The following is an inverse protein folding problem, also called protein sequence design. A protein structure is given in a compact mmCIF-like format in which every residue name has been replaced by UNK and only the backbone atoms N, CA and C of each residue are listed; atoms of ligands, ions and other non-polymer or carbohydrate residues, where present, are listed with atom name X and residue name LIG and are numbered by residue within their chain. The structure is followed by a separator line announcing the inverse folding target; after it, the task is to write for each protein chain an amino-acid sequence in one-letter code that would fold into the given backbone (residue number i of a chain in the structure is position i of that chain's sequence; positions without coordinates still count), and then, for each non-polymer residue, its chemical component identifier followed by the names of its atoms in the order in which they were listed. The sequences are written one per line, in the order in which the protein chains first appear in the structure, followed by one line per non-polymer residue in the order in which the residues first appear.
data_IF_853416630683
#
_entry.id   IF_853416630683
#
_cell.length_a   1.000
_cell.length_b   1.000
_cell.length_c   1.000
_cell.angle_alpha   90.00
_cell.angle_beta   90.00
_cell.angle_gamma   90.00
#
_symmetry.space_group_name_H-M   'P 1'
#
loop_
_entity.id
_entity.type
_entity.pdbx_description
1 polymer ?
#
# COMPACT_ATOMS: atom_id res chain seq x y z
N UNK A 1 -51.76 48.33 -8.45
CA UNK A 1 -50.97 48.16 -7.31
C UNK A 1 -50.80 46.92 -6.87
N UNK A 2 -49.45 46.32 -6.23
CA UNK A 2 -49.31 44.99 -6.56
C UNK A 2 -50.00 44.67 -4.90
N UNK A 3 -50.52 43.39 -4.71
CA UNK A 3 -50.39 42.59 -3.31
C UNK A 3 -49.20 41.64 -2.81
N UNK A 4 -48.36 41.73 -2.72
CA UNK A 4 -46.97 40.79 -2.65
C UNK A 4 -47.73 39.54 -1.80
N UNK A 5 -47.48 38.81 -2.36
CA UNK A 5 -47.43 37.04 -1.84
C UNK A 5 -45.74 37.02 -1.43
N UNK A 6 -46.20 36.75 0.19
CA UNK A 6 -44.29 36.27 0.55
C UNK A 6 -44.22 34.63 0.66
N UNK A 7 -43.26 34.39 0.08
CA UNK A 7 -42.58 32.89 -0.17
C UNK A 7 -41.72 32.57 1.02
N UNK A 8 -41.79 32.48 1.82
CA UNK A 8 -40.96 31.72 2.88
C UNK A 8 -39.97 30.62 1.91
N UNK A 9 -38.59 31.12 1.27
CA UNK A 9 -37.53 30.03 0.88
C UNK A 9 -36.78 29.59 2.10
N UNK A 10 -37.12 28.19 2.66
CA UNK A 10 -35.88 28.15 3.99
C UNK A 10 -35.01 27.53 2.91
N UNK A 11 -33.68 28.66 3.29
CA UNK A 11 -32.07 28.06 2.87
C UNK A 11 -31.87 26.65 4.07
N UNK A 12 -32.00 25.79 3.41
CA UNK A 12 -31.37 24.81 4.58
C UNK A 12 -29.75 24.67 3.67
N UNK A 13 -28.91 25.34 4.43
CA UNK A 13 -27.10 25.50 3.80
C UNK A 13 -27.06 23.93 4.67
N UNK A 14 -26.33 23.07 3.45
CA UNK A 14 -25.80 21.74 3.41
C UNK A 14 -24.53 22.21 3.96
N UNK A 15 -24.26 21.56 5.62
CA UNK A 15 -22.89 22.19 6.07
C UNK A 15 -22.06 20.54 5.38
N UNK A 16 -21.03 20.88 4.61
CA UNK A 16 -20.11 19.73 4.42
C UNK A 16 -19.55 19.43 5.34
N UNK A 17 -19.62 18.14 5.64
CA UNK A 17 -19.29 16.93 6.44
C UNK A 17 -17.68 17.18 6.22
N UNK A 18 -17.61 18.21 7.40
CA UNK A 18 -15.84 17.80 7.14
C UNK A 18 -15.45 16.76 7.80
N UNK A 19 -14.93 15.68 6.91
CA UNK A 19 -14.38 13.95 6.91
C UNK A 19 -12.96 14.79 8.10
N UNK A 20 -13.19 14.11 9.33
CA UNK A 20 -12.36 14.62 10.70
C UNK A 20 -11.22 14.15 10.52
N UNK A 21 -9.99 15.17 10.27
CA UNK A 21 -8.51 14.70 9.92
C UNK A 21 -8.32 14.00 11.48
N UNK A 22 -8.11 12.33 10.62
CA UNK A 22 -7.45 11.22 11.66
C UNK A 22 -6.40 12.28 13.00
N UNK A 23 -6.68 11.60 14.14
CA UNK A 23 -5.48 12.45 14.66
C UNK A 23 -4.39 12.35 14.59
N UNK A 24 -3.29 13.15 14.51
CA UNK A 24 -1.50 13.26 13.85
C UNK A 24 -1.42 12.17 15.28
N UNK A 25 -1.01 11.12 15.24
CA UNK A 25 -0.35 10.38 16.46
C UNK A 25 1.49 10.54 15.48
N UNK A 26 2.24 10.62 16.66
CA UNK A 26 3.72 10.70 16.53
C UNK A 26 3.98 9.22 15.77
N UNK A 27 3.24 8.61 15.27
CA UNK A 27 3.31 6.99 14.79
C UNK A 27 3.45 6.76 13.54
N UNK A 28 3.56 5.69 12.83
CA UNK A 28 3.18 6.07 11.09
C UNK A 28 2.01 4.94 11.06
N UNK A 29 1.30 5.81 10.14
CA UNK A 29 -0.43 5.40 10.60
C UNK A 29 -1.14 5.59 8.73
N UNK A 30 -1.24 4.13 8.60
CA UNK A 30 -2.29 3.81 6.79
C UNK A 30 -3.62 4.14 7.58
N UNK A 31 -4.37 4.66 5.87
CA UNK A 31 -5.25 4.90 6.20
C UNK A 31 -5.98 3.82 5.18
N UNK A 32 -5.52 2.76 4.62
CA UNK A 32 -5.83 1.64 3.68
C UNK A 32 -6.48 0.80 5.00
N UNK A 33 -8.10 0.31 4.41
CA UNK A 33 -8.30 -0.93 5.18
C UNK A 33 -8.96 -1.67 4.05
N UNK A 34 -8.89 -3.04 4.84
CA UNK A 34 -8.87 -4.72 4.10
C UNK A 34 -10.81 -4.42 4.11
N UNK A 35 -11.50 -3.63 2.79
CA UNK A 35 -12.49 -3.64 2.03
C UNK A 35 -13.59 -5.14 2.22
N UNK A 36 -14.42 -5.34 2.18
CA UNK A 36 -15.45 -6.57 2.12
C UNK A 36 -15.02 -7.15 1.02
N UNK A 37 -15.07 -6.26 0.17
CA UNK A 37 -15.05 -7.47 -1.83
C UNK A 37 -13.22 -7.49 -0.84
N UNK A 38 -12.68 -6.61 -0.59
CA UNK A 38 -11.04 -7.40 -0.98
C UNK A 38 -10.49 -8.55 0.15
N UNK A 39 -11.61 -8.49 1.25
CA UNK A 39 -11.29 -9.88 2.16
C UNK A 39 -12.53 -10.72 1.04
N UNK A 40 -13.09 -10.68 0.41
CA UNK A 40 -13.79 -11.46 -0.30
C UNK A 40 -12.75 -12.28 -1.32
N UNK A 41 -11.63 -11.74 -1.89
CA UNK A 41 -11.13 -11.92 -3.65
C UNK A 41 -9.84 -12.82 -2.31
N UNK A 42 -9.53 -12.01 -0.64
CA UNK A 42 -8.72 -12.79 0.03
C UNK A 42 -9.28 -14.34 0.51
N UNK A 43 -10.45 -14.30 0.70
CA UNK A 43 -10.89 -15.92 1.39
C UNK A 43 -11.21 -16.79 -0.08
N UNK A 44 -11.26 -16.30 -1.35
CA UNK A 44 -10.98 -17.10 -3.05
C UNK A 44 -10.47 -17.57 -3.16
N UNK A 45 -9.03 -16.74 -2.74
CA UNK A 45 -7.21 -17.44 -3.02
C UNK A 45 -7.26 -18.55 -2.06
N UNK A 46 -7.48 -18.07 -0.60
CA UNK A 46 -7.33 -19.34 0.43
C UNK A 46 -8.10 -20.54 0.17
N UNK A 47 -9.24 -20.19 -0.15
CA UNK A 47 -10.08 -21.54 -0.70
C UNK A 47 -9.85 -21.68 -2.36
N UNK A 48 -9.10 -21.93 -3.16
CA UNK A 48 -8.68 -21.77 -4.07
C UNK A 48 -9.60 -22.10 -5.21
N UNK A 49 -10.59 -21.01 -4.93
CA UNK A 49 -11.66 -21.09 -5.98
C UNK A 49 -11.47 -20.54 -7.36
N UNK A 50 -12.13 -21.56 -8.38
CA UNK A 50 -11.36 -21.33 -9.53
C UNK A 50 -12.38 -20.13 -10.51
N UNK A 51 -12.92 -19.64 -9.98
CA UNK A 51 -13.45 -18.28 -10.49
C UNK A 51 -11.99 -17.28 -10.66
N UNK A 52 -10.83 -16.87 -9.86
CA UNK A 52 -9.91 -16.28 -9.94
C UNK A 52 -8.48 -17.06 -10.16
N UNK A 53 -8.50 -18.75 -9.71
CA UNK A 53 -7.49 -19.14 -10.07
C UNK A 53 -7.44 -19.59 -11.77
N UNK A 54 -8.48 -19.17 -12.54
CA UNK A 54 -8.11 -18.89 -14.26
C UNK A 54 -7.41 -17.96 -14.31
N UNK A 55 -8.17 -16.86 -13.49
CA UNK A 55 -6.87 -15.37 -13.66
C UNK A 55 -5.57 -15.11 -13.17
N UNK A 56 -5.33 -16.16 -11.92
CA UNK A 56 -3.99 -16.50 -11.53
C UNK A 56 -3.02 -17.32 -12.16
N UNK A 57 -3.55 -18.02 -13.22
CA UNK A 57 -3.21 -18.64 -14.17
C UNK A 57 -2.84 -18.25 -15.70
N UNK A 58 -3.44 -17.49 -15.82
CA UNK A 58 -3.05 -16.51 -16.91
C UNK A 58 -2.01 -15.26 -16.45
N UNK A 59 -2.18 -14.83 -15.06
CA UNK A 59 -1.46 -14.07 -14.79
C UNK A 59 0.45 -14.93 -15.04
N UNK A 60 0.23 -15.95 -14.34
CA UNK A 60 1.71 -16.88 -14.50
C UNK A 60 1.77 -17.01 -15.72
N UNK A 61 1.25 -17.22 -16.62
CA UNK A 61 1.53 -17.44 -18.00
C UNK A 61 2.50 -16.19 -18.72
N UNK A 62 2.15 -15.31 -18.19
CA UNK A 62 2.17 -13.48 -18.93
C UNK A 62 3.38 -13.26 -18.10
N UNK A 63 3.63 -13.96 -16.65
CA UNK A 63 4.58 -13.76 -16.28
C UNK A 63 6.15 -14.52 -16.62
N UNK A 64 5.67 -16.13 -17.32
CA UNK A 64 6.75 -16.62 -17.94
C UNK A 64 7.46 -16.10 -18.97
N UNK A 65 6.41 -15.70 -20.14
CA UNK A 65 6.72 -14.52 -21.32
C UNK A 65 7.37 -13.94 -20.90
N UNK A 66 6.89 -12.70 -19.84
CA UNK A 66 8.29 -11.78 -20.39
C UNK A 66 9.12 -12.18 -19.26
N UNK A 67 9.83 -13.12 -18.39
CA UNK A 67 10.86 -13.50 -18.09
C UNK A 67 11.80 -14.43 -18.61
N UNK A 68 10.87 -15.31 -19.69
CA UNK A 68 11.41 -16.17 -20.79
C UNK A 68 12.02 -17.08 -19.51
N UNK A 69 10.71 -17.57 -18.27
CA UNK A 69 11.49 -18.25 -17.43
C UNK A 69 10.93 -19.58 -18.19
N UNK A 70 12.11 -20.50 -18.23
CA UNK A 70 11.53 -22.13 -18.68
C UNK A 70 10.85 -22.71 -17.52
N UNK A 71 9.81 -23.35 -17.30
CA UNK A 71 8.89 -23.65 -16.62
C UNK A 71 9.25 -25.62 -17.29
N UNK A 72 9.88 -26.00 -17.81
CA UNK A 72 9.54 -27.53 -18.20
C UNK A 72 10.86 -27.69 -17.76
N UNK A 73 11.72 -27.17 -17.03
CA UNK A 73 13.36 -27.61 -16.16
C UNK A 73 12.95 -27.28 -15.01
N UNK A 74 12.55 -26.43 -14.63
CA UNK A 74 12.36 -25.96 -12.43
C UNK A 74 11.22 -26.74 -11.91
N UNK A 75 10.33 -27.13 -12.36
CA UNK A 75 9.27 -27.84 -11.82
C UNK A 75 9.67 -28.82 -11.00
N UNK A 76 10.68 -29.22 -11.19
CA UNK A 76 10.75 -30.77 -10.54
C UNK A 76 11.75 -30.52 -9.22
N UNK A 77 12.33 -29.28 -9.24
CA UNK A 77 13.22 -28.77 -8.17
C UNK A 77 12.19 -27.81 -7.31
N UNK A 78 12.01 -28.44 -5.83
CA UNK A 78 10.78 -27.41 -4.95
C UNK A 78 10.79 -25.87 -5.22
N UNK A 79 10.28 -24.89 -5.49
CA UNK A 79 9.98 -23.61 -5.20
C UNK A 79 10.76 -22.39 -6.18
N UNK A 80 10.89 -23.14 -7.13
CA UNK A 80 11.67 -21.81 -8.18
C UNK A 80 10.81 -21.13 -8.42
N UNK A 81 10.37 -19.97 -8.03
CA UNK A 81 8.98 -18.97 -9.35
C UNK A 81 10.16 -18.19 -9.33
N UNK A 82 9.46 -17.34 -10.65
CA UNK A 82 9.96 -16.43 -11.38
C UNK A 82 10.13 -15.20 -11.02
N UNK A 83 11.14 -13.96 -11.19
CA UNK A 83 11.15 -13.00 -10.56
C UNK A 83 9.95 -12.32 -10.81
N UNK A 84 9.43 -11.14 -9.80
CA UNK A 84 8.53 -10.38 -11.17
C UNK A 84 9.35 -8.92 -10.47
N UNK A 85 9.27 -7.92 -11.84
CA UNK A 85 10.32 -7.09 -11.59
C UNK A 85 9.05 -5.52 -11.88
N UNK A 86 8.50 -4.40 -11.61
CA UNK A 86 7.97 -3.90 -11.32
C UNK A 86 8.54 -2.11 -11.37
N UNK A 87 8.17 -1.67 -12.72
CA UNK A 87 8.99 -0.17 -13.23
C UNK A 87 8.30 0.34 -11.99
N UNK A 88 9.35 1.37 -11.14
CA UNK A 88 9.14 2.59 -10.14
C UNK A 88 9.53 3.61 -10.53
N UNK A 89 8.24 4.50 -9.98
CA UNK A 89 8.74 6.26 -10.81
C UNK A 89 8.49 6.83 -8.99
N UNK A 90 8.77 7.80 -8.69
CA UNK A 90 8.75 8.37 -7.62
C UNK A 90 8.58 9.84 -7.96
N UNK A 91 7.14 10.46 -7.79
CA UNK A 91 6.52 11.73 -7.77
C UNK A 91 7.26 12.63 -6.02
N UNK A 92 7.72 13.56 -6.58
CA UNK A 92 8.23 14.42 -5.59
C UNK A 92 7.32 15.71 -5.17
N UNK A 93 6.11 15.69 -4.38
CA UNK A 93 5.42 16.86 -4.35
C UNK A 93 5.83 18.21 -3.32
N UNK A 94 6.26 19.02 -3.71
CA UNK A 94 6.91 20.48 -3.06
C UNK A 94 5.71 21.77 -2.91
N UNK A 95 6.32 22.61 -1.96
CA UNK A 95 5.25 23.76 -1.53
C UNK A 95 6.19 24.44 -1.94
N UNK A 96 7.45 24.91 -2.44
CA UNK A 96 8.11 25.85 -3.28
C UNK A 96 9.64 25.01 -3.75
N UNK A 97 9.83 25.33 -5.15
CA UNK A 97 11.23 25.45 -5.44
C UNK A 97 11.98 25.39 -4.57
N UNK A 98 13.38 24.24 -4.32
CA UNK A 98 13.97 24.41 -3.90
C UNK A 98 15.19 22.76 -3.18
N UNK A 99 15.47 22.86 -2.12
CA UNK A 99 16.31 21.55 -1.54
C UNK A 99 15.87 21.68 -0.34
N UNK A 100 15.19 22.12 0.29
CA UNK A 100 14.90 22.35 1.55
C UNK A 100 13.47 21.17 2.27
N UNK A 101 14.16 20.18 2.85
CA UNK A 101 13.36 19.28 3.91
C UNK A 101 11.92 19.68 4.22
N UNK A 102 12.21 20.59 4.78
CA UNK A 102 10.22 21.49 4.75
C UNK A 102 9.67 21.85 3.61
N UNK A 103 9.98 21.69 2.57
CA UNK A 103 9.50 22.43 1.61
C UNK A 103 8.90 21.56 0.91
N UNK A 104 9.15 19.75 1.44
CA UNK A 104 8.85 18.40 0.89
C UNK A 104 9.66 17.80 -0.15
N UNK A 105 11.53 18.48 -0.32
CA UNK A 105 12.27 18.25 -0.78
C UNK A 105 12.81 16.79 -0.23
N UNK A 106 13.44 15.86 -1.61
CA UNK A 106 14.02 14.35 -1.23
C UNK A 106 15.15 14.69 -1.98
N UNK A 107 16.29 13.84 -1.54
CA UNK A 107 17.83 13.93 -2.30
C UNK A 107 17.41 12.41 -3.04
N UNK A 108 18.20 12.82 -4.34
CA UNK A 108 18.11 11.71 -4.74
C UNK A 108 19.19 9.86 -4.00
N UNK A 109 20.16 10.94 -3.44
CA UNK A 109 20.56 10.06 -2.46
C UNK A 109 19.42 9.09 -1.03
N UNK A 110 18.15 10.23 -1.14
CA UNK A 110 17.29 9.29 -0.16
C UNK A 110 16.78 8.55 -0.64
N UNK A 111 16.38 8.68 -2.15
CA UNK A 111 15.37 7.99 -3.03
C UNK A 111 15.96 6.51 -3.30
N UNK A 112 17.44 6.29 -3.72
CA UNK A 112 18.03 5.16 -3.98
C UNK A 112 18.12 4.81 -2.66
N UNK A 113 18.26 5.04 -1.32
CA UNK A 113 17.96 4.36 -0.17
C UNK A 113 16.78 3.69 0.31
N UNK A 114 15.38 3.92 -0.46
CA UNK A 114 14.05 4.30 -0.23
C UNK A 114 14.29 2.58 -1.42
N UNK A 115 14.68 2.68 -2.37
CA UNK A 115 14.31 1.32 -3.23
C UNK A 115 15.11 0.41 -3.32
N UNK A 116 16.35 1.00 -2.44
CA UNK A 116 17.06 -0.47 -2.00
C UNK A 116 16.50 -0.97 -0.82
N UNK A 117 15.99 -0.47 0.03
CA UNK A 117 14.88 -0.99 1.69
C UNK A 117 13.60 -1.66 0.62
N UNK A 118 13.15 -0.84 -0.68
CA UNK A 118 12.27 -1.88 -0.92
C UNK A 118 12.70 -3.25 -1.37
N UNK A 119 13.99 -3.42 -2.29
CA UNK A 119 13.93 -4.04 -2.72
C UNK A 119 14.76 -5.83 -1.88
N UNK A 120 15.56 -4.86 -0.96
CA UNK A 120 15.46 -5.75 -0.01
C UNK A 120 14.11 -6.38 0.74
N UNK A 121 13.37 -5.68 1.41
CA UNK A 121 12.35 -6.06 2.04
C UNK A 121 11.38 -7.23 0.97
N UNK A 122 11.41 -6.75 -0.20
CA UNK A 122 10.05 -8.21 -0.75
C UNK A 122 11.40 -9.20 -1.63
N UNK A 123 12.35 -9.03 -1.45
CA UNK A 123 13.39 -10.34 -1.84
C UNK A 123 12.91 -11.53 -1.71
N UNK A 124 11.98 -11.76 -0.36
CA UNK A 124 11.38 -13.00 0.06
C UNK A 124 10.47 -13.42 -0.65
N UNK A 125 9.75 -12.63 -1.63
CA UNK A 125 8.49 -12.57 -2.24
C UNK A 125 9.29 -12.73 -4.23
N UNK A 126 10.64 -12.40 -4.17
CA UNK A 126 10.89 -12.48 -5.27
C UNK A 126 10.71 -11.42 -6.21
N UNK A 127 9.94 -10.38 -5.46
CA UNK A 127 9.70 -9.13 -6.60
C UNK A 127 10.66 -7.62 -6.27
N UNK A 128 11.33 -7.20 -6.89
CA UNK A 128 11.92 -6.20 -7.54
C UNK A 128 11.49 -4.97 -8.23
N UNK A 129 12.23 -3.84 -7.78
CA UNK A 129 11.49 -2.45 -7.76
C UNK A 129 12.77 -1.76 -8.93
N UNK A 130 12.46 -1.81 -10.22
CA UNK A 130 13.19 -1.14 -10.90
C UNK A 130 12.93 0.21 -11.10
N UNK A 131 14.09 0.89 -10.83
CA UNK A 131 13.85 2.43 -10.70
C UNK A 131 13.87 3.03 -11.70
N UNK A 132 12.92 3.79 -12.35
CA UNK A 132 13.09 4.43 -13.56
C UNK A 132 13.24 6.48 -13.63
N UNK A 133 12.57 6.64 -12.68
CA UNK A 133 12.49 8.26 -12.81
C UNK A 133 12.16 8.82 -11.41
N UNK A 134 12.20 9.94 -11.31
CA UNK A 134 12.14 10.93 -10.67
C UNK A 134 11.70 12.16 -10.95
N UNK A 135 10.14 12.63 -10.67
CA UNK A 135 9.66 13.80 -11.19
C UNK A 135 9.84 14.75 -9.81
N UNK A 136 10.27 16.34 -9.97
CA UNK A 136 9.50 16.92 -8.84
C UNK A 136 8.62 17.87 -9.33
N UNK A 137 7.54 18.02 -8.49
CA UNK A 137 6.35 19.07 -8.77
C UNK A 137 5.93 19.84 -7.77
N UNK A 138 6.17 20.93 -7.84
CA UNK A 138 6.32 22.46 -7.33
C UNK A 138 4.87 23.02 -7.32
N UNK A 139 3.75 22.51 -6.38
CA UNK A 139 2.25 22.58 -6.50
C UNK A 139 1.96 22.55 -4.91
N UNK A 140 1.58 23.79 -4.73
CA UNK A 140 1.18 24.03 -3.12
C UNK A 140 0.03 23.59 -2.64
N UNK A 141 -0.85 23.64 -3.79
CA UNK A 141 -2.35 22.74 -2.83
C UNK A 141 -2.06 21.45 -3.10
N UNK A 142 -1.44 20.25 -3.98
CA UNK A 142 -0.99 19.38 -3.81
C UNK A 142 0.03 18.40 -2.77
N UNK A 143 0.52 19.83 -2.38
CA UNK A 143 2.02 19.46 -1.21
C UNK A 143 1.55 19.73 0.22
N UNK A 144 -0.42 20.05 0.16
CA UNK A 144 -0.90 20.68 1.12
C UNK A 144 -2.02 19.43 1.21
N UNK A 145 -2.26 18.67 0.39
CA UNK A 145 -3.02 17.33 0.16
C UNK A 145 -3.13 16.60 1.73
N UNK A 146 -4.29 16.72 2.32
CA UNK A 146 -4.48 16.02 3.49
C UNK A 146 -4.87 14.56 4.19
N UNK A 147 -6.12 13.92 2.63
CA UNK A 147 -6.32 12.73 2.99
C UNK A 147 -6.59 11.96 1.11
N UNK A 148 -6.27 10.92 1.78
CA UNK A 148 -7.10 9.84 0.56
C UNK A 148 -8.74 9.88 -0.03
N UNK A 149 -8.80 9.84 -1.37
CA UNK A 149 -10.48 10.32 -1.54
C UNK A 149 -10.41 11.50 -2.25
N UNK A 150 -9.24 12.50 -1.85
CA UNK A 150 -9.77 13.75 -1.67
C UNK A 150 -9.67 14.59 -3.12
N UNK A 151 -10.35 15.78 -3.95
CA UNK A 151 -10.34 16.32 -4.97
C UNK A 151 -8.86 16.29 -5.41
N UNK A 152 -7.68 16.54 -4.69
CA UNK A 152 -6.72 16.98 -4.62
C UNK A 152 -5.66 15.12 -5.39
N UNK A 153 -5.90 14.84 -4.71
CA UNK A 153 -5.86 12.94 -5.50
C UNK A 153 -6.21 12.51 -6.62
N UNK A 154 -7.52 13.00 -6.57
CA UNK A 154 -8.20 12.60 -8.02
C UNK A 154 -7.97 13.36 -9.30
N UNK A 155 -7.23 14.60 -9.31
CA UNK A 155 -6.19 15.60 -10.02
C UNK A 155 -5.18 14.97 -10.39
N UNK A 156 -4.26 14.96 -9.37
CA UNK A 156 -2.99 15.17 -9.07
C UNK A 156 -1.99 14.04 -9.73
N UNK A 157 -3.08 12.74 -8.63
CA UNK A 157 -2.30 11.32 -9.52
C UNK A 157 -2.27 10.81 -10.83
N UNK A 158 -4.10 11.15 -11.62
CA UNK A 158 -3.92 11.14 -13.31
C UNK A 158 -3.18 11.49 -13.89
N UNK A 159 -2.68 12.68 -13.70
CA UNK A 159 -1.54 13.51 -14.27
C UNK A 159 -0.31 13.22 -14.20
N UNK A 160 0.25 12.95 -12.79
CA UNK A 160 2.02 12.79 -12.91
C UNK A 160 1.94 11.06 -12.76
N UNK A 161 0.59 10.06 -12.81
CA UNK A 161 1.34 8.72 -12.54
C UNK A 161 1.72 7.91 -14.66
N UNK A 162 2.71 7.03 -14.31
CA UNK A 162 3.31 6.72 -15.24
C UNK A 162 2.82 5.60 -15.67
N UNK A 163 2.62 4.75 -17.04
CA UNK A 163 2.47 3.29 -17.00
C UNK A 163 1.61 2.46 -16.48
N UNK A 164 1.19 1.37 -16.70
CA UNK A 164 -0.47 0.66 -16.61
C UNK A 164 -0.05 -0.45 -15.45
N UNK A 165 -0.16 -1.39 -15.58
CA UNK A 165 -0.64 -2.47 -14.39
C UNK A 165 0.92 -2.67 -13.74
N UNK A 166 2.08 -3.02 -14.12
CA UNK A 166 3.75 -3.34 -13.92
C UNK A 166 4.62 -2.14 -13.68
N UNK A 167 3.54 -1.11 -13.06
CA UNK A 167 4.43 0.73 -13.29
C UNK A 167 4.09 0.54 -11.84
N UNK A 168 4.40 0.49 -10.95
CA UNK A 168 4.25 1.14 -9.09
C UNK A 168 4.78 2.66 -9.41
N UNK A 169 3.19 3.53 -9.01
CA UNK A 169 4.25 5.19 -8.43
C UNK A 169 3.93 5.54 -7.24
N UNK A 170 5.06 5.94 -6.76
CA UNK A 170 4.99 6.41 -5.22
C UNK A 170 4.91 7.92 -5.19
N UNK A 171 4.29 8.52 -4.69
CA UNK A 171 3.37 9.88 -4.25
C UNK A 171 3.83 10.67 -2.66
N UNK A 172 5.31 10.98 -3.12
CA UNK A 172 5.40 11.96 -1.71
C UNK A 172 4.93 13.12 -1.12
N UNK A 173 4.12 13.48 -0.48
CA UNK A 173 3.45 14.47 -0.25
C UNK A 173 4.15 14.86 1.56
N UNK A 174 4.43 16.31 1.81
CA UNK A 174 4.97 17.03 3.10
C UNK A 174 3.54 16.95 3.93
N UNK A 175 2.76 17.50 3.88
CA UNK A 175 1.36 17.83 5.04
C UNK A 175 1.50 15.95 5.55
N UNK A 176 1.50 14.81 4.80
CA UNK A 176 1.23 13.51 5.61
C UNK A 176 1.64 13.19 6.75
N UNK A 177 3.31 13.84 7.04
CA UNK A 177 4.05 13.61 8.50
C UNK A 177 3.44 12.29 8.86
N UNK A 178 4.55 11.13 8.73
CA UNK A 178 4.31 10.10 8.58
C UNK A 178 3.60 8.98 8.44
N UNK A 179 2.17 9.41 8.26
CA UNK A 179 1.20 8.45 7.39
C UNK A 179 1.51 8.21 5.95
N UNK A 180 0.52 7.08 5.64
CA UNK A 180 0.31 6.94 3.98
C UNK A 180 -0.71 6.28 3.56
N UNK A 181 -0.68 6.29 2.54
CA UNK A 181 -1.84 5.17 2.06
C UNK A 181 -1.46 4.36 0.59
N UNK A 182 -1.73 2.86 0.01
CA UNK A 182 -1.15 2.62 -1.47
C UNK A 182 -3.06 2.59 -1.71
N UNK A 183 -3.08 2.36 -3.24
CA UNK A 183 -4.31 1.68 -3.31
C UNK A 183 -4.44 0.07 -3.49
N UNK A 184 -5.64 -0.83 -3.11
CA UNK A 184 -5.41 -2.22 -3.32
C UNK A 184 -5.43 -2.34 -4.61
N UNK A 185 -4.77 -3.60 -4.93
CA UNK A 185 -4.93 -3.73 -6.83
C UNK A 185 -6.36 -4.80 -7.05
N UNK A 186 -7.42 -5.10 -6.04
CA UNK A 186 -8.72 -5.41 -6.36
C UNK A 186 -9.54 -4.20 -6.85
N UNK A 187 -8.84 -2.55 -6.44
CA UNK A 187 -9.68 -1.84 -6.77
C UNK A 187 -9.82 -1.31 -8.53
N UNK A 188 -8.32 -1.76 -9.26
CA UNK A 188 -8.62 -2.10 -10.16
C UNK A 188 -9.32 -2.81 -11.31
N UNK A 189 -9.51 -3.54 -10.53
CA UNK A 189 -10.62 -4.88 -11.12
C UNK A 189 -10.23 -5.49 -12.67
N UNK A 190 -11.13 -5.54 -12.69
CA UNK A 190 -10.84 -6.47 -14.30
C UNK A 190 -10.90 -5.59 -15.41
N UNK A 191 -11.16 -4.34 -15.62
CA UNK A 191 -11.32 -3.51 -16.98
C UNK A 191 -10.83 -1.97 -16.31
N UNK A 192 -9.61 -1.63 -15.43
CA UNK A 192 -8.96 -0.78 -15.06
C UNK A 192 -9.65 0.56 -14.22
N UNK A 193 -10.64 -0.11 -14.17
CA UNK A 193 -11.25 1.04 -13.56
C UNK A 193 -11.48 2.12 -12.42
N UNK A 194 -10.26 1.83 -11.70
CA UNK A 194 -9.44 2.79 -10.95
C UNK A 194 -7.87 2.36 -11.32
N UNK A 195 -7.42 2.20 -12.35
CA UNK A 195 -5.78 2.32 -12.97
C UNK A 195 -5.66 3.26 -12.53
N UNK A 196 -6.23 4.45 -13.69
CA UNK A 196 -5.87 5.94 -13.74
C UNK A 196 -5.11 6.69 -12.24
N UNK A 197 -5.57 6.22 -11.10
CA UNK A 197 -5.05 6.21 -9.59
C UNK A 197 -4.77 5.35 -8.73
N UNK A 198 -4.02 4.82 -9.30
CA UNK A 198 -3.19 3.46 -8.84
C UNK A 198 -1.68 4.10 -8.05
N UNK A 199 -1.37 2.96 -6.92
CA UNK A 199 -0.04 4.21 -6.36
C UNK A 199 -0.08 4.34 -4.98
N UNK A 200 0.44 4.92 -4.53
CA UNK A 200 0.80 5.15 -3.12
C UNK A 200 1.79 6.13 -2.82
N UNK A 201 0.13 6.92 -1.73
CA UNK A 201 1.00 8.08 -1.37
C UNK A 201 1.92 7.67 0.53
N UNK A 202 2.47 8.90 0.54
CA UNK A 202 3.10 8.43 1.71
C UNK A 202 4.00 10.06 1.96
N UNK A 203 3.74 10.06 3.23
CA UNK A 203 4.32 11.11 4.07
C UNK A 203 6.42 11.84 3.25
N UNK A 204 6.79 12.78 2.97
CA UNK A 204 7.91 13.16 2.47
C UNK A 204 8.85 12.87 3.52
N UNK A 205 8.84 12.85 5.25
CA UNK A 205 9.51 12.59 5.54
C UNK A 205 9.82 11.14 6.07
N UNK A 206 9.04 10.29 5.40
CA UNK A 206 9.42 8.66 5.79
C UNK A 206 10.61 7.91 5.15
N UNK A 207 11.13 8.63 4.64
CA UNK A 207 12.63 8.08 3.60
C UNK A 207 13.44 7.46 5.14
N UNK A 208 14.28 6.52 4.47
CA UNK A 208 15.76 6.17 5.11
C UNK A 208 16.75 7.19 5.80
N UNK A 209 16.88 7.86 6.96
CA UNK A 209 17.69 8.50 7.15
C UNK A 209 19.17 7.79 7.98
N UNK A 210 18.54 6.61 8.08
CA UNK A 210 20.44 5.84 9.22
C UNK A 210 20.08 5.44 9.97
N UNK A 211 18.53 5.70 10.81
CA UNK A 211 18.45 5.62 12.21
C UNK A 211 17.53 4.32 12.09
N UNK A 212 17.08 3.87 13.54
CA UNK A 212 16.34 2.72 13.31
C UNK A 212 14.96 3.06 13.51
N UNK A 213 14.90 4.52 13.66
CA UNK A 213 13.15 5.24 14.47
C UNK A 213 12.61 5.84 12.68
N UNK A 214 13.70 5.66 11.46
CA UNK A 214 13.30 6.38 9.87
C UNK A 214 14.09 5.15 8.97
N UNK A 215 13.71 3.62 8.64
CA UNK A 215 14.58 2.59 7.94
C UNK A 215 14.10 2.55 6.62
N UNK A 216 12.76 3.38 6.32
CA UNK A 216 11.90 3.71 4.92
C UNK A 216 10.78 2.33 4.74
N UNK A 217 10.21 2.16 6.16
CA UNK A 217 9.38 0.84 6.13
C UNK A 217 8.18 1.30 6.22
N UNK A 218 7.30 2.59 6.40
CA UNK A 218 6.11 3.19 5.95
C UNK A 218 6.00 2.88 4.22
N UNK A 219 6.89 3.12 3.49
CA UNK A 219 6.85 2.64 2.26
C UNK A 219 6.42 1.76 1.93
N UNK A 220 7.84 0.50 2.64
CA UNK A 220 7.07 -0.96 2.47
C UNK A 220 5.76 -1.39 2.63
N UNK A 221 5.17 -1.11 4.43
CA UNK A 221 4.05 -1.14 4.46
C UNK A 221 2.99 -0.98 3.59
N UNK A 222 3.37 0.77 2.88
CA UNK A 222 2.62 0.67 1.92
C UNK A 222 2.13 0.26 0.68
N UNK A 223 3.14 -0.24 -0.08
CA UNK A 223 3.73 -0.84 -0.49
C UNK A 223 3.03 -2.55 -0.92
N UNK A 224 3.08 -3.42 0.40
CA UNK A 224 2.22 -4.81 0.80
C UNK A 224 1.04 -4.16 0.52
N UNK A 225 0.07 -2.94 1.05
CA UNK A 225 -1.20 -2.66 0.04
C UNK A 225 -0.97 -2.56 -1.12
N UNK A 226 -0.48 -2.42 -1.79
CA UNK A 226 0.01 -2.43 -3.36
C UNK A 226 -0.23 -3.63 -3.69
N UNK A 227 0.28 -4.91 -3.18
CA UNK A 227 0.87 -6.14 -3.31
C UNK A 227 -1.03 -6.65 -2.84
N UNK A 228 -1.78 -6.07 -2.13
CA UNK A 228 -2.93 -6.62 -1.59
C UNK A 228 -2.75 -7.40 0.19
N UNK A 229 -1.61 -6.79 0.37
CA UNK A 229 -1.71 -7.50 2.07
C UNK A 229 -2.68 -6.47 2.88
N UNK A 230 -3.40 -7.45 3.34
CA UNK A 230 -4.20 -6.69 4.99
C UNK A 230 -3.60 -6.76 6.05
N UNK A 231 -4.00 -5.11 6.43
CA UNK A 231 -3.39 -5.47 8.35
C UNK A 231 -3.43 -6.44 8.85
N UNK A 232 -2.31 -6.80 9.28
CA UNK A 232 -2.71 -7.96 10.53
C UNK A 232 -4.06 -8.29 11.37
N UNK A 233 -4.36 -6.89 11.78
CA UNK A 233 -5.76 -6.43 12.89
C UNK A 233 -6.52 -6.64 12.10
N UNK A 234 -6.81 -6.35 10.30
CA UNK A 234 -7.83 -6.11 9.99
C UNK A 234 -8.83 -7.62 9.90
N UNK A 235 -8.74 -8.70 10.49
CA UNK A 235 -9.73 -9.75 10.86
C UNK A 235 -10.01 -9.70 12.01
N UNK A 236 -9.20 -9.27 13.09
CA UNK A 236 -9.12 -9.69 14.44
C UNK A 236 -8.73 -11.23 14.86
N UNK A 237 -9.05 -11.42 15.94
CA UNK A 237 -9.10 -12.78 16.44
C UNK A 237 -9.86 -13.96 15.88
N UNK A 238 -9.65 -14.23 14.55
CA UNK A 238 -10.35 -14.89 13.62
C UNK A 238 -9.12 -15.75 13.33
N UNK A 239 -9.01 -17.61 13.50
CA UNK A 239 -8.23 -18.75 12.68
C UNK A 239 -8.41 -18.49 11.15
N UNK A 240 -9.22 -17.98 10.82
CA UNK A 240 -9.50 -18.40 9.15
C UNK A 240 -9.54 -17.21 8.23
N UNK A 241 -9.77 -15.85 8.94
CA UNK A 241 -10.37 -14.73 8.32
C UNK A 241 -9.77 -13.69 8.95
N UNK A 242 -8.22 -14.04 9.33
CA UNK A 242 -7.63 -12.67 9.99
C UNK A 242 -7.48 -11.60 9.04
N UNK A 243 -5.69 -11.67 8.28
CA UNK A 243 -5.34 -11.26 7.24
C UNK A 243 -5.44 -11.89 6.00
N UNK A 244 -6.19 -13.00 6.63
CA UNK A 244 -6.02 -14.35 5.30
C UNK A 244 -4.87 -15.02 4.83
N UNK A 245 -3.47 -14.73 5.76
CA UNK A 245 -2.57 -15.35 6.01
C UNK A 245 -2.19 -15.97 6.53
N UNK A 246 -1.82 -17.66 6.83
CA UNK A 246 -1.91 -18.21 7.68
C UNK A 246 -0.88 -18.62 8.28
N UNK A 247 0.63 -17.97 8.58
CA UNK A 247 1.43 -18.13 8.77
C UNK A 247 1.91 -16.93 9.82
N UNK A 248 0.64 -15.73 9.75
CA UNK A 248 0.17 -14.26 10.41
C UNK A 248 -0.40 -14.85 11.58
N UNK A 249 0.08 -14.77 12.98
CA UNK A 249 -0.50 -15.04 13.96
C UNK A 249 -1.63 -13.92 13.95
N UNK A 250 -3.21 -14.73 14.53
CA UNK A 250 -4.10 -13.31 14.57
C UNK A 250 -4.19 -12.19 15.83
N UNK A 251 -4.28 -10.96 15.82
CA UNK A 251 -4.30 -9.99 16.68
C UNK A 251 -5.47 -9.49 16.20
N UNK A 252 -5.59 -8.68 17.54
CA UNK A 252 -7.61 -7.97 17.82
C UNK A 252 -7.27 -6.52 17.59
N UNK A 253 -6.05 -5.87 17.36
CA UNK A 253 -5.89 -4.57 16.92
C UNK A 253 -4.31 -4.35 16.71
N UNK A 254 -4.24 -3.19 16.54
CA UNK A 254 -2.37 -2.44 16.12
C UNK A 254 -1.87 -2.10 17.04
N UNK A 255 -0.64 -2.30 17.40
CA UNK A 255 0.55 -2.13 17.83
C UNK A 255 0.76 -0.90 17.97
N UNK A 256 0.60 0.24 19.03
CA UNK A 256 1.00 1.43 19.06
C UNK A 256 2.26 1.65 19.69
N UNK A 257 2.60 0.73 20.17
CA UNK A 257 3.81 0.45 21.30
C UNK A 257 5.24 1.36 20.86
N UNK A 258 5.79 2.44 21.77
CA UNK A 258 7.23 2.44 21.09
C UNK A 258 8.47 1.79 21.50
N UNK A 259 7.93 0.82 22.78
CA UNK A 259 9.13 0.09 23.45
C UNK A 259 9.20 -1.63 22.41
N UNK A 260 8.28 -2.13 21.19
CA UNK A 260 8.42 -3.29 20.63
C UNK A 260 7.70 -4.27 22.16
N UNK A 261 6.95 -4.24 22.26
CA UNK A 261 6.05 -5.05 23.28
C UNK A 261 6.31 -6.54 23.13
N UNK A 262 7.34 -6.74 23.57
CA UNK A 262 7.56 -8.34 23.17
C UNK A 262 6.36 -9.57 24.70
N UNK A 263 5.87 -10.24 23.80
CA UNK A 263 4.66 -10.92 23.94
C UNK A 263 3.38 -10.52 24.35
N UNK A 264 3.11 -9.83 23.66
CA UNK A 264 2.11 -9.58 23.44
C UNK A 264 1.15 -10.14 22.40
N UNK A 265 0.25 -10.71 23.33
CA UNK A 265 -1.24 -11.18 22.73
C UNK A 265 -2.44 -10.98 23.30
N UNK A 266 -3.26 -10.53 22.00
CA UNK A 266 -4.34 -10.00 22.09
C UNK A 266 -5.15 -11.13 21.85
N UNK A 267 -4.89 -12.19 20.93
CA UNK A 267 -5.88 -13.33 20.67
C UNK A 267 -5.45 -14.33 21.45
N UNK A 268 -5.33 -14.70 22.93
CA UNK A 268 -5.03 -15.66 23.73
C UNK A 268 -5.40 -17.08 23.50
N UNK A 269 -6.47 -16.99 23.43
CA UNK A 269 -7.13 -18.54 22.33
C UNK A 269 -6.94 -18.84 21.19
N UNK A 270 -6.02 -18.12 20.31
CA UNK A 270 -4.76 -18.30 19.13
C UNK A 270 -3.82 -18.91 19.47
N UNK A 271 -2.84 -19.65 18.31
CA UNK A 271 -2.13 -19.90 18.48
C UNK A 271 -1.12 -18.72 18.17
N UNK A 272 0.08 -18.37 18.78
CA UNK A 272 1.24 -17.44 18.19
C UNK A 272 0.79 -16.36 19.61
N UNK A 273 1.78 -14.77 19.08
CA UNK A 273 2.00 -13.83 19.56
C UNK A 273 1.50 -12.84 18.50
N UNK A 274 1.34 -11.67 19.00
CA UNK A 274 0.59 -10.82 17.90
C UNK A 274 1.86 -10.45 17.07
N UNK A 275 1.74 -10.44 15.98
CA UNK A 275 2.77 -10.34 15.10
C UNK A 275 3.54 -8.81 14.78
N UNK A 276 4.26 -7.73 16.31
CA UNK A 276 4.39 -6.49 16.23
C UNK A 276 6.23 -6.61 15.29
N UNK A 277 6.47 -7.22 14.78
CA UNK A 277 7.41 -7.50 13.78
C UNK A 277 7.31 -7.42 12.59
N UNK A 278 5.67 -7.58 12.03
CA UNK A 278 5.45 -7.72 10.62
C UNK A 278 5.37 -6.42 9.95
N UNK A 279 5.65 -6.18 8.84
CA UNK A 279 5.52 -4.80 8.01
C UNK A 279 4.41 -4.12 8.02
N UNK A 280 3.26 -5.30 8.13
CA UNK A 280 1.66 -4.85 8.28
C UNK A 280 0.98 -4.43 9.20
N UNK A 281 1.55 -4.44 10.40
CA UNK A 281 1.09 -4.35 11.58
C UNK A 281 1.35 -2.72 12.06
N UNK A 282 1.59 -1.85 12.63
CA UNK A 282 1.08 -0.58 12.97
C UNK A 282 2.55 -0.15 13.97
N UNK A 283 3.40 -1.45 14.48
CA UNK A 283 4.32 -1.18 15.27
C UNK A 283 5.41 -0.34 14.66
N UNK A 284 6.23 0.99 15.98
CA UNK A 284 6.98 1.38 15.27
C UNK A 284 7.94 0.72 14.32
N UNK A 285 8.73 1.25 13.51
CA UNK A 285 10.01 0.82 12.82
C UNK A 285 10.74 -0.02 13.00
N UNK A 286 11.45 0.65 14.27
CA UNK A 286 12.18 -0.18 14.97
C UNK A 286 12.39 -1.73 15.14
N UNK A 287 11.21 -1.52 15.49
CA UNK A 287 10.19 -2.98 15.93
C UNK A 287 10.04 -4.31 15.00
N UNK A 288 9.81 -3.42 13.35
CA UNK A 288 9.63 -4.50 12.38
C UNK A 288 11.04 -4.94 11.91
N UNK A 289 11.02 -6.52 11.57
CA UNK A 289 12.16 -7.38 10.89
C UNK A 289 11.44 -7.69 9.36
N UNK A 290 10.06 -7.71 8.85
CA UNK A 290 10.16 -8.67 7.52
C UNK A 290 8.85 -8.93 7.74
N UNK A 291 8.14 -9.18 6.31
CA UNK A 291 7.27 -10.08 5.68
C UNK A 291 6.99 -11.47 5.92
N UNK A 292 6.01 -12.04 6.31
CA UNK A 292 5.81 -14.15 6.77
C UNK A 292 6.17 -14.43 5.30
N UNK A 293 6.62 -15.72 4.70
CA UNK A 293 6.72 -16.61 3.55
C UNK A 293 5.18 -16.58 3.11
N UNK A 294 4.46 -16.57 4.01
CA UNK A 294 2.82 -16.81 3.73
C UNK A 294 2.47 -15.36 2.93
N UNK A 295 2.77 -13.98 3.41
CA UNK A 295 2.64 -13.03 3.21
C UNK A 295 3.23 -12.59 1.75
N UNK A 296 4.51 -13.14 1.75
CA UNK A 296 5.43 -13.06 0.06
C UNK A 296 4.47 -13.89 -0.82
N UNK A 297 4.16 -15.50 -0.97
CA UNK A 297 2.92 -16.12 -1.52
C UNK A 297 1.98 -15.15 -1.69
N UNK A 298 1.20 -14.71 -0.95
CA UNK A 298 -0.32 -13.68 -0.97
C UNK A 298 -0.18 -12.61 -2.25
N UNK A 299 1.39 -11.69 -1.99
CA UNK A 299 1.82 -10.73 -2.51
C UNK A 299 1.90 -11.07 -4.26
N UNK A 300 2.38 -12.03 -4.34
CA UNK A 300 2.40 -12.96 -5.52
C UNK A 300 1.23 -13.26 -6.17
N UNK A 301 0.70 -14.03 -5.52
CA UNK A 301 -1.05 -14.44 -6.21
C UNK A 301 -1.98 -13.06 -6.61
N UNK A 302 -1.76 -12.32 -5.61
CA UNK A 302 -2.38 -10.86 -6.50
C UNK A 302 -1.69 -10.26 -7.17
N UNK A 303 -0.44 -9.80 -7.18
CA UNK A 303 0.02 -9.65 -8.37
C UNK A 303 -0.20 -10.36 -9.67
N UNK A 304 -0.18 -11.65 -9.62
CA UNK A 304 -0.68 -12.72 -10.29
C UNK A 304 -2.03 -12.61 -10.99
N UNK A 305 -3.02 -12.25 -10.30
CA UNK A 305 -4.08 -12.10 -10.57
C UNK A 305 -4.96 -10.64 -11.20
N UNK A 306 -3.99 -9.52 -10.52
CA UNK A 306 -4.58 -8.17 -11.06
C UNK A 306 -3.17 -7.65 -11.46
N UNK A 307 -2.27 -7.65 -11.29
CA UNK A 307 -1.23 -7.05 -12.32
C UNK A 307 -0.49 -7.56 -13.62
N UNK A 308 -0.53 -8.72 -13.90
CA UNK A 308 0.17 -9.79 -14.84
C UNK A 308 -1.29 -9.99 -15.70
N UNK A 309 -2.08 -10.64 -15.06
CA UNK A 309 -3.50 -11.65 -16.33
C UNK A 309 -3.85 -10.57 -16.99
N UNK A 310 -3.31 -9.21 -16.58
CA UNK A 310 -4.21 -8.45 -17.71
C UNK A 310 -3.13 -7.36 -18.04
N UNK A 311 -1.68 -7.38 -17.19
CA UNK A 311 -0.79 -6.40 -18.11
C UNK A 311 0.35 -6.46 -18.99
#
# INVERSE_FOLDING_TARGET
MLLCSRIVAALLAALPLAAAIPPQHGSEFCVAHGSDDGRKVHAKLLASDASIMKDVAVGTANLVDATGFDTSIDARQAGSTAPMVFNTYVHIIQNASGTSPSAGYISRQQIDSQIRVLNQQYALAKIAFNYVNTSYTVNTRWANAAYPGSSVEGEMIPRLRIGGRLDLNLFYIPSWRGSGYCRYPFWIGSNDQYLSIDGCMAASDSFPDGSLNRRGFLSVHEVGHWFGLLHTFDGGCSQTQGDYVADTPAEASANWETNCPVGRNTCPQLPGLDPIENHMDYSREPCKTGFTPGQAVRMREMALLYRYARG
#
